data_IF_913200239907
#
_entry.id   IF_913200239907
#
_cell.length_a   1.000
_cell.length_b   1.000
_cell.length_c   1.000
_cell.angle_alpha   90.00
_cell.angle_beta   90.00
_cell.angle_gamma   90.00
#
_symmetry.space_group_name_H-M   'P 1'
#
loop_
_entity.id
_entity.type
_entity.pdbx_description
1 polymer ?
#
# COMPACT_ATOMS: atom_id res chain seq x y z
N UNK A 1 -18.72 34.52 -30.99
CA UNK A 1 -19.53 33.29 -30.57
C UNK A 1 -18.92 31.39 -30.96
N UNK A 2 -17.90 31.42 -31.74
CA UNK A 2 -16.85 30.38 -32.01
C UNK A 2 -16.31 29.55 -30.66
N UNK A 3 -15.68 30.50 -29.66
CA UNK A 3 -15.13 30.23 -28.43
C UNK A 3 -16.32 29.28 -27.41
N UNK A 4 -17.52 29.55 -27.43
CA UNK A 4 -18.53 29.01 -26.30
C UNK A 4 -18.44 27.15 -26.93
N UNK A 5 -18.34 27.14 -27.91
CA UNK A 5 -19.12 26.02 -28.70
C UNK A 5 -17.78 24.39 -28.29
N UNK A 6 -16.30 25.63 -27.97
CA UNK A 6 -15.27 24.47 -27.52
C UNK A 6 -15.41 24.02 -26.79
N UNK A 7 -15.83 24.72 -25.27
CA UNK A 7 -16.09 24.23 -24.18
C UNK A 7 -17.22 23.24 -24.17
N UNK A 8 -18.29 23.18 -24.43
CA UNK A 8 -19.50 22.05 -24.56
C UNK A 8 -19.34 21.02 -25.08
N UNK A 9 -18.11 20.71 -26.05
CA UNK A 9 -17.64 19.52 -26.66
C UNK A 9 -16.40 18.75 -25.86
N UNK A 10 -15.75 19.33 -24.88
CA UNK A 10 -15.14 18.78 -24.32
C UNK A 10 -15.42 18.19 -23.08
N UNK A 11 -16.81 18.89 -22.59
CA UNK A 11 -17.68 18.39 -21.46
C UNK A 11 -18.40 17.22 -21.94
N UNK A 12 -18.84 17.42 -22.74
CA UNK A 12 -19.39 15.58 -23.51
C UNK A 12 -18.73 14.15 -23.69
N UNK A 13 -17.45 15.20 -24.43
CA UNK A 13 -16.27 14.19 -24.34
C UNK A 13 -16.04 13.16 -23.33
N UNK A 14 -15.54 13.71 -22.55
CA UNK A 14 -15.45 13.49 -20.76
C UNK A 14 -16.70 12.68 -20.17
N UNK A 15 -17.95 13.04 -20.32
CA UNK A 15 -18.58 12.03 -19.89
C UNK A 15 -19.30 10.91 -20.47
N UNK A 16 -19.00 10.71 -21.98
CA UNK A 16 -18.95 9.77 -22.64
C UNK A 16 -17.90 8.65 -22.24
N UNK A 17 -16.59 9.67 -22.28
CA UNK A 17 -15.42 8.37 -21.49
C UNK A 17 -15.95 7.70 -20.30
N UNK A 18 -16.14 8.57 -19.39
CA UNK A 18 -17.13 7.61 -17.77
C UNK A 18 -17.89 6.82 -18.44
N UNK A 19 -18.64 7.02 -18.82
CA UNK A 19 -19.92 6.15 -19.19
C UNK A 19 -19.69 5.00 -19.89
N UNK A 20 -18.24 5.11 -20.76
CA UNK A 20 -17.78 3.85 -21.79
C UNK A 20 -16.96 3.05 -20.93
N UNK A 21 -16.54 3.32 -20.06
CA UNK A 21 -15.65 2.79 -18.99
C UNK A 21 -16.41 2.36 -17.80
N UNK A 22 -17.50 2.76 -17.49
CA UNK A 22 -18.41 2.09 -16.63
C UNK A 22 -19.20 1.09 -16.87
N UNK A 23 -19.57 0.72 -18.04
CA UNK A 23 -20.05 0.01 -18.89
C UNK A 23 -19.30 -1.18 -19.24
N UNK A 24 -18.30 -1.33 -19.36
CA UNK A 24 -17.12 -2.22 -19.62
C UNK A 24 -16.81 -2.86 -18.17
N UNK A 25 -16.58 -2.08 -17.48
CA UNK A 25 -16.71 -2.46 -15.66
C UNK A 25 -17.95 -3.54 -15.47
N UNK A 26 -18.63 -3.21 -15.67
CA UNK A 26 -20.15 -3.58 -15.23
C UNK A 26 -20.41 -4.84 -16.45
N UNK A 27 -20.27 -4.80 -17.66
CA UNK A 27 -20.05 -6.25 -18.28
C UNK A 27 -18.63 -7.51 -17.78
N UNK A 28 -17.85 -6.64 -17.05
CA UNK A 28 -17.06 -7.66 -16.56
C UNK A 28 -17.28 -7.84 -15.08
N UNK A 29 -17.76 -7.31 -14.34
CA UNK A 29 -18.58 -8.09 -13.24
C UNK A 29 -19.52 -9.36 -13.48
N UNK A 30 -20.61 -9.41 -14.49
CA UNK A 30 -21.47 -10.19 -14.89
C UNK A 30 -20.82 -11.50 -15.16
N UNK A 31 -19.45 -11.43 -15.75
CA UNK A 31 -18.42 -12.37 -15.99
C UNK A 31 -18.24 -13.08 -14.83
N UNK A 32 -17.37 -12.60 -13.92
CA UNK A 32 -16.53 -12.52 -12.79
C UNK A 32 -17.57 -13.48 -12.18
N UNK A 33 -19.05 -13.57 -11.90
CA UNK A 33 -20.03 -14.13 -10.79
C UNK A 33 -20.37 -15.98 -11.30
N UNK A 34 -19.60 -16.37 -12.71
CA UNK A 34 -19.83 -17.18 -13.03
C UNK A 34 -19.05 -18.44 -12.41
N UNK A 35 -17.72 -18.14 -11.87
CA UNK A 35 -16.73 -18.78 -11.72
C UNK A 35 -16.32 -19.37 -10.29
N UNK A 36 -16.99 -18.84 -9.24
CA UNK A 36 -16.52 -18.99 -7.98
C UNK A 36 -16.98 -19.99 -6.85
N UNK A 37 -16.84 -21.06 -6.60
CA UNK A 37 -17.59 -22.15 -5.65
C UNK A 37 -17.29 -21.53 -4.42
N UNK A 38 -18.07 -21.54 -3.72
CA UNK A 38 -17.87 -21.39 -2.08
C UNK A 38 -17.66 -22.15 -1.30
N UNK A 39 -16.27 -21.86 -0.64
CA UNK A 39 -16.05 -22.52 0.40
C UNK A 39 -15.63 -21.72 2.03
N UNK A 40 -17.43 -22.51 2.36
CA UNK A 40 -17.40 -22.24 3.72
C UNK A 40 -16.59 -22.28 4.71
N UNK A 41 -16.48 -21.04 5.34
CA UNK A 41 -15.73 -21.12 6.50
C UNK A 41 -16.51 -20.66 7.86
N UNK A 42 -16.16 -21.64 8.90
CA UNK A 42 -16.84 -22.20 9.82
C UNK A 42 -17.31 -20.55 10.60
N UNK A 43 -18.33 -20.32 11.24
CA UNK A 43 -18.71 -19.40 11.95
C UNK A 43 -17.95 -19.52 13.17
N UNK A 44 -17.42 -18.66 14.23
CA UNK A 44 -16.99 -18.50 15.50
C UNK A 44 -17.88 -17.66 16.31
N UNK A 45 -18.62 -18.48 17.09
CA UNK A 45 -19.78 -17.67 17.86
C UNK A 45 -18.88 -17.11 19.44
N UNK A 46 -19.11 -15.91 19.53
CA UNK A 46 -19.33 -14.78 20.86
C UNK A 46 -19.92 -14.09 21.16
N UNK A 47 -20.26 -15.42 22.60
CA UNK A 47 -21.58 -14.95 23.02
C UNK A 47 -21.01 -13.66 24.30
N UNK A 48 -22.28 -13.34 24.48
CA UNK A 48 -22.53 -12.64 26.02
C UNK A 48 -22.19 -11.11 26.28
N UNK A 49 -22.93 -10.01 26.44
CA UNK A 49 -22.70 -8.68 27.37
C UNK A 49 -24.04 -7.77 27.25
N UNK A 50 -24.93 -8.34 27.56
CA UNK A 50 -26.02 -7.29 28.33
C UNK A 50 -25.45 -6.30 28.96
N UNK A 51 -26.20 -4.85 28.64
CA UNK A 51 -26.65 -3.80 29.60
C UNK A 51 -27.55 -2.81 29.08
N UNK A 52 -28.71 -2.75 28.87
CA UNK A 52 -29.20 -1.24 29.15
C UNK A 52 -28.83 0.39 28.96
N UNK A 53 -29.42 1.20 28.11
CA UNK A 53 -30.22 2.21 28.43
C UNK A 53 -30.45 3.24 27.32
N UNK A 54 -31.60 3.58 27.43
CA UNK A 54 -32.30 4.97 27.04
C UNK A 54 -32.89 4.73 25.45
N UNK A 55 -34.44 4.75 25.66
CA UNK A 55 -34.96 4.64 24.13
C UNK A 55 -35.27 6.51 24.58
N UNK A 56 -35.13 7.40 23.28
CA UNK A 56 -35.83 8.54 23.34
C UNK A 56 -36.29 9.06 22.13
N UNK A 57 -38.05 9.31 22.15
CA UNK A 57 -38.63 9.43 21.59
C UNK A 57 -38.74 11.00 20.58
N UNK A 58 -38.19 11.62 19.45
CA UNK A 58 -38.25 12.41 19.17
C UNK A 58 -37.58 13.32 17.89
N UNK A 59 -37.34 12.26 16.97
CA UNK A 59 -36.82 13.09 15.52
C UNK A 59 -37.80 13.36 14.37
N UNK A 60 -38.03 14.48 14.12
CA UNK A 60 -39.38 14.33 12.91
C UNK A 60 -38.74 13.89 11.34
N UNK A 61 -39.17 12.80 10.50
CA UNK A 61 -38.99 12.63 9.20
C UNK A 61 -38.95 13.75 8.27
N UNK A 62 -37.52 13.82 7.72
CA UNK A 62 -36.70 14.40 6.71
C UNK A 62 -36.41 13.53 5.73
N UNK A 63 -37.19 13.50 4.95
CA UNK A 63 -36.91 12.72 3.22
C UNK A 63 -35.96 13.37 2.84
N UNK A 64 -35.12 12.40 2.93
CA UNK A 64 -33.46 12.60 1.77
C UNK A 64 -33.24 11.62 0.84
N UNK A 65 -33.26 12.45 -0.26
CA UNK A 65 -33.38 11.83 -1.94
C UNK A 65 -31.99 10.60 -1.63
N UNK A 66 -32.32 9.39 -2.01
CA UNK A 66 -31.46 8.43 -2.02
C UNK A 66 -31.10 8.12 -3.38
N UNK A 67 -29.77 9.65 -4.11
CA UNK A 67 -29.00 9.37 -4.70
C UNK A 67 -27.67 9.70 -4.53
N UNK A 68 -27.15 9.23 -3.19
CA UNK A 68 -25.52 8.98 -3.07
C UNK A 68 -25.27 8.38 -3.96
N UNK A 69 -25.20 8.36 -5.23
CA UNK A 69 -23.71 8.19 -6.42
C UNK A 69 -22.31 8.42 -5.35
N UNK A 70 -22.85 7.51 -4.09
CA UNK A 70 -21.62 7.37 -3.78
C UNK A 70 -20.16 6.35 -4.02
N UNK A 71 -19.31 7.21 -5.18
CA UNK A 71 -17.94 6.63 -4.90
C UNK A 71 -17.68 5.16 -5.03
N UNK A 72 -18.28 5.10 -6.81
CA UNK A 72 -18.10 3.29 -7.46
C UNK A 72 -16.57 4.07 -7.96
N UNK A 73 -15.66 4.52 -7.45
CA UNK A 73 -14.15 4.22 -7.44
C UNK A 73 -13.58 2.43 -7.62
N UNK A 74 -13.85 2.16 -8.33
CA UNK A 74 -13.51 0.95 -8.94
C UNK A 74 -12.23 0.78 -7.90
N UNK A 75 -12.33 -0.48 -7.16
CA UNK A 75 -11.58 -1.06 -6.51
C UNK A 75 -10.57 -2.00 -7.82
N UNK A 76 -10.17 -1.53 -8.18
CA UNK A 76 -9.09 -1.60 -9.27
C UNK A 76 -8.17 -2.75 -8.70
N UNK A 77 -8.83 -3.76 -8.69
CA UNK A 77 -8.26 -4.78 -8.01
C UNK A 77 -6.44 -4.85 -7.83
N UNK A 78 -6.26 -4.94 -7.05
CA UNK A 78 -4.78 -4.29 -6.33
C UNK A 78 -3.58 -5.18 -7.24
N UNK A 79 -3.24 -4.92 -8.27
CA UNK A 79 -2.54 -5.52 -9.18
C UNK A 79 -1.12 -6.56 -8.57
N UNK A 80 -1.23 -7.80 -8.35
CA UNK A 80 -0.53 -8.57 -6.97
C UNK A 80 0.24 -8.33 -8.24
N UNK A 81 1.84 -8.44 -7.00
CA UNK A 81 3.01 -8.11 -7.36
C UNK A 81 3.60 -9.68 -8.46
N UNK A 82 4.03 -9.35 -9.49
CA UNK A 82 4.90 -10.50 -9.87
C UNK A 82 5.47 -11.55 -9.40
N UNK A 83 5.27 -12.62 -9.36
CA UNK A 83 6.54 -13.52 -8.71
C UNK A 83 7.65 -13.86 -8.20
N UNK A 84 8.19 -12.80 -9.32
CA UNK A 84 9.86 -12.51 -9.69
C UNK A 84 10.60 -11.60 -8.69
N UNK A 85 8.99 -10.32 -8.60
CA UNK A 85 9.49 -9.35 -7.50
C UNK A 85 9.04 -9.92 -5.62
N UNK A 86 8.36 -11.00 -5.91
CA UNK A 86 8.17 -11.13 -4.38
C UNK A 86 9.51 -12.35 -4.22
N UNK A 87 9.99 -13.30 -5.04
CA UNK A 87 11.14 -14.17 -4.90
C UNK A 87 12.47 -13.33 -4.39
N UNK A 88 12.51 -12.01 -5.38
CA UNK A 88 14.11 -11.38 -4.96
C UNK A 88 13.41 -10.73 -3.58
N UNK A 89 12.41 -10.18 -3.64
CA UNK A 89 12.44 -9.25 -1.64
C UNK A 89 12.84 -10.88 -1.06
N UNK A 90 12.06 -11.81 -0.57
CA UNK A 90 12.44 -12.48 -0.16
C UNK A 90 13.88 -13.49 -0.18
N UNK A 91 14.31 -13.33 -1.31
CA UNK A 91 15.91 -13.37 -1.34
C UNK A 91 16.78 -12.82 -0.66
N UNK A 92 16.41 -11.51 -0.58
CA UNK A 92 17.01 -10.03 -0.29
C UNK A 92 17.46 -10.39 1.50
N UNK A 93 15.84 -10.50 1.97
CA UNK A 93 15.69 -10.82 3.33
C UNK A 93 16.63 -11.82 3.96
N UNK A 94 16.20 -13.18 3.18
CA UNK A 94 17.86 -14.28 3.59
C UNK A 94 19.09 -13.24 3.41
N UNK A 95 19.28 -12.83 2.31
CA UNK A 95 21.00 -12.06 2.68
C UNK A 95 21.09 -11.36 4.10
N UNK A 96 20.20 -10.31 4.47
CA UNK A 96 19.97 -9.82 5.38
C UNK A 96 20.01 -10.60 6.98
N UNK A 97 19.66 -11.34 6.70
CA UNK A 97 19.25 -12.46 8.15
C UNK A 97 20.85 -13.58 7.96
N UNK A 98 21.72 -13.58 6.63
CA UNK A 98 22.40 -13.95 7.05
C UNK A 98 23.66 -13.05 7.61
N UNK A 99 23.64 -11.98 7.01
CA UNK A 99 24.68 -10.70 7.28
C UNK A 99 24.43 -10.67 9.04
N UNK A 100 23.32 -10.52 9.42
CA UNK A 100 23.14 -10.33 10.93
C UNK A 100 23.66 -11.65 11.76
N UNK A 101 23.60 -12.78 11.16
CA UNK A 101 23.88 -14.20 11.78
C UNK A 101 24.94 -13.89 11.77
N UNK A 102 26.16 -13.42 10.58
CA UNK A 102 27.29 -13.29 10.35
C UNK A 102 27.87 -12.18 11.27
N UNK A 103 27.17 -10.94 11.65
CA UNK A 103 27.25 -10.37 12.12
C UNK A 103 27.13 -10.30 14.04
N UNK A 104 26.19 -11.33 14.22
CA UNK A 104 26.42 -12.14 15.84
C UNK A 104 27.49 -13.16 15.67
N UNK A 105 27.66 -14.02 14.86
CA UNK A 105 28.81 -14.96 14.88
C UNK A 105 30.41 -14.69 14.96
N UNK A 106 30.17 -13.59 14.56
CA UNK A 106 31.93 -12.96 14.88
C UNK A 106 32.20 -12.20 16.37
N UNK A 107 31.10 -12.21 17.24
CA UNK A 107 31.05 -11.80 18.36
C UNK A 107 30.98 -10.07 18.53
N UNK A 108 30.72 -9.69 17.13
CA UNK A 108 30.79 -7.79 17.12
C UNK A 108 29.53 -7.17 17.63
N UNK A 109 28.67 -8.42 17.52
CA UNK A 109 26.98 -7.84 17.86
C UNK A 109 27.32 -6.98 19.27
N UNK A 110 26.69 -5.20 18.73
CA UNK A 110 26.91 -4.47 20.02
C UNK A 110 26.00 -5.30 21.38
N UNK A 111 26.28 -4.66 22.30
CA UNK A 111 25.85 -4.65 23.89
C UNK A 111 24.30 -4.23 23.19
N UNK A 112 23.25 -5.44 23.55
CA UNK A 112 21.68 -4.91 23.71
C UNK A 112 21.36 -3.88 24.66
N UNK A 113 20.93 -3.00 23.41
CA UNK A 113 19.86 -1.49 24.08
C UNK A 113 18.90 -1.85 24.84
N UNK A 114 18.36 -1.64 25.96
CA UNK A 114 17.35 -1.96 26.74
C UNK A 114 16.58 -0.15 26.90
N UNK A 115 15.94 0.08 26.28
CA UNK A 115 14.89 1.31 26.49
C UNK A 115 14.28 0.89 27.68
N UNK A 116 14.34 2.00 28.34
CA UNK A 116 13.94 2.30 30.39
C UNK A 116 12.09 1.84 30.01
N UNK A 117 11.15 2.01 28.60
CA UNK A 117 10.13 1.97 29.00
C UNK A 117 9.58 1.22 27.25
N UNK A 118 8.62 1.50 27.43
CA UNK A 118 7.80 0.51 26.06
C UNK A 118 7.33 1.65 25.18
N UNK A 119 7.24 2.91 25.37
CA UNK A 119 7.28 4.28 24.53
C UNK A 119 8.81 4.35 23.86
N UNK A 120 9.36 4.36 24.63
CA UNK A 120 10.91 4.54 23.83
C UNK A 120 11.14 3.47 23.21
N UNK A 121 10.75 2.18 23.16
CA UNK A 121 10.68 1.18 22.22
C UNK A 121 10.19 1.43 20.73
N UNK A 122 9.30 1.62 21.33
CA UNK A 122 8.14 2.23 19.64
C UNK A 122 8.87 3.45 19.47
N UNK A 123 9.14 4.63 19.96
CA UNK A 123 10.23 6.47 19.04
C UNK A 123 10.99 5.61 18.52
N UNK A 124 12.27 4.65 19.46
CA UNK A 124 13.36 4.37 18.93
C UNK A 124 12.94 3.44 17.53
N UNK A 125 12.36 2.44 17.25
CA UNK A 125 11.33 1.92 16.30
C UNK A 125 11.14 2.92 14.91
N UNK A 126 10.08 3.93 15.44
CA UNK A 126 9.64 5.24 14.23
C UNK A 126 11.01 5.91 14.03
N UNK A 127 12.40 5.91 14.58
CA UNK A 127 13.13 6.82 14.31
C UNK A 127 14.00 5.94 13.54
N UNK A 128 14.14 4.57 13.51
CA UNK A 128 14.81 3.27 13.15
C UNK A 128 14.59 3.28 11.53
N UNK A 129 12.84 3.25 11.79
CA UNK A 129 12.51 3.06 10.18
C UNK A 129 12.81 4.14 9.16
N UNK A 130 12.84 5.82 9.88
CA UNK A 130 12.89 6.85 9.64
C UNK A 130 14.53 6.98 8.65
N UNK A 131 14.95 6.42 10.05
CA UNK A 131 16.75 6.57 9.25
C UNK A 131 16.91 5.19 8.18
N UNK A 132 16.20 4.18 8.00
CA UNK A 132 16.76 2.90 7.22
C UNK A 132 15.71 4.12 5.62
N UNK A 133 14.49 4.67 6.12
CA UNK A 133 14.09 5.17 4.38
C UNK A 133 14.89 6.46 4.25
N UNK A 134 15.53 7.41 4.58
CA UNK A 134 16.92 8.53 4.30
C UNK A 134 17.36 7.39 3.95
N UNK A 135 18.06 6.11 3.94
CA UNK A 135 19.27 5.49 3.64
C UNK A 135 18.70 4.42 1.94
N UNK A 136 17.58 4.49 1.91
CA UNK A 136 17.33 3.99 0.92
C UNK A 136 16.70 5.33 -0.49
N UNK A 137 16.61 6.35 0.09
CA UNK A 137 16.15 7.73 -0.77
C UNK A 137 17.33 7.52 -1.96
N UNK A 138 18.51 7.31 -2.35
CA UNK A 138 19.29 7.43 -3.06
C UNK A 138 19.33 6.07 -3.86
N UNK A 139 18.91 5.52 -3.53
CA UNK A 139 18.19 3.96 -4.31
C UNK A 139 17.26 3.93 -4.65
N UNK A 140 16.40 4.73 -4.49
CA UNK A 140 15.35 4.57 -5.24
C UNK A 140 15.27 4.97 -6.79
N UNK A 141 15.94 5.61 -7.42
CA UNK A 141 16.22 6.25 -8.51
C UNK A 141 16.49 4.96 -9.32
N UNK A 142 17.09 3.78 -8.81
CA UNK A 142 17.79 2.67 -9.39
C UNK A 142 16.12 1.58 -9.34
N UNK A 143 15.39 1.69 -8.95
CA UNK A 143 14.15 1.28 -9.38
C UNK A 143 13.65 0.81 -10.53
N UNK A 144 13.09 -0.12 -10.84
CA UNK A 144 12.12 -0.22 -12.20
C UNK A 144 11.14 0.31 -12.34
N UNK A 145 10.41 0.72 -13.79
CA UNK A 145 9.16 1.22 -13.68
C UNK A 145 8.73 2.42 -14.09
N UNK A 146 10.18 3.52 -14.49
CA UNK A 146 10.01 4.38 -15.29
C UNK A 146 9.99 4.39 -16.68
N UNK A 147 10.33 3.46 -17.27
CA UNK A 147 10.08 2.86 -18.81
C UNK A 147 9.02 2.77 -19.07
N UNK A 148 8.49 2.10 -17.82
CA UNK A 148 6.71 1.61 -18.06
C UNK A 148 5.78 2.89 -17.74
N UNK A 149 5.95 3.65 -16.94
CA UNK A 149 4.95 5.26 -16.86
C UNK A 149 5.36 5.94 -18.16
N UNK A 150 6.73 6.42 -18.93
CA UNK A 150 7.03 6.64 -20.25
C UNK A 150 5.94 6.26 -21.08
N UNK A 151 6.21 4.84 -21.35
CA UNK A 151 4.87 4.13 -22.49
C UNK A 151 3.66 4.52 -22.42
N UNK A 152 3.30 4.40 -20.92
CA UNK A 152 1.93 4.84 -20.52
C UNK A 152 1.25 6.48 -21.09
N UNK A 153 2.62 7.37 -20.67
CA UNK A 153 2.30 8.76 -21.04
C UNK A 153 2.23 8.95 -22.71
N UNK A 154 3.06 7.99 -23.58
CA UNK A 154 3.17 7.96 -24.99
C UNK A 154 1.64 7.12 -25.56
N UNK A 155 1.03 6.44 -24.93
CA UNK A 155 -0.13 5.80 -25.35
C UNK A 155 -1.21 6.58 -24.75
N UNK A 156 -1.45 7.52 -23.94
CA UNK A 156 -2.51 8.53 -23.08
C UNK A 156 -2.04 9.48 -24.68
N UNK A 157 -1.07 10.20 -24.74
CA UNK A 157 -0.75 11.27 -25.91
C UNK A 157 -1.30 11.08 -27.02
N UNK A 158 -0.85 9.81 -27.20
CA UNK A 158 -1.37 9.27 -28.82
C UNK A 158 -2.65 8.86 -29.17
N UNK A 159 -3.86 8.78 -28.30
CA UNK A 159 -4.72 8.60 -27.73
C UNK A 159 -5.64 9.89 -27.51
N UNK A 160 -5.18 10.80 -27.22
CA UNK A 160 -5.61 12.46 -27.04
C UNK A 160 -5.38 13.17 -28.73
N UNK A 161 -4.72 12.70 -29.37
CA UNK A 161 -3.85 13.38 -30.28
C UNK A 161 -5.28 12.49 -31.76
N UNK A 162 -6.04 11.55 -31.44
CA UNK A 162 -6.95 10.79 -32.22
C UNK A 162 -8.16 11.46 -32.54
N UNK A 163 -8.36 11.85 -33.31
CA UNK A 163 -10.20 13.00 -33.64
C UNK A 163 -11.48 11.61 -33.35
N UNK A 164 -11.39 10.12 -33.58
CA UNK A 164 -11.58 9.23 -33.41
C UNK A 164 -11.33 8.08 -32.64
N UNK A 165 -11.15 7.39 -31.73
CA UNK A 165 -10.53 7.05 -31.00
C UNK A 165 -11.13 5.10 -31.16
N UNK A 166 -10.10 4.72 -31.38
CA UNK A 166 -10.69 3.33 -31.76
C UNK A 166 -10.61 2.24 -30.43
N UNK A 167 -11.29 1.21 -30.21
CA UNK A 167 -11.63 0.01 -29.30
C UNK A 167 -10.28 -0.06 -28.87
N UNK A 168 -9.37 -0.53 -29.91
CA UNK A 168 -7.96 -0.96 -29.98
C UNK A 168 -7.22 -0.30 -28.84
N UNK A 169 -7.34 1.41 -29.28
CA UNK A 169 -6.32 2.36 -28.70
C UNK A 169 -7.35 2.29 -27.04
N UNK A 170 -7.80 1.78 -26.54
CA UNK A 170 -8.61 2.06 -25.26
C UNK A 170 -7.93 0.89 -24.66
N UNK A 171 -7.47 -0.57 -25.48
CA UNK A 171 -7.19 -1.62 -24.61
C UNK A 171 -5.66 -1.27 -24.52
N UNK A 172 -4.78 -0.59 -25.94
CA UNK A 172 -3.50 -0.32 -25.93
C UNK A 172 -3.63 0.48 -24.66
N UNK A 173 -4.02 1.57 -24.07
CA UNK A 173 -3.85 2.50 -23.18
C UNK A 173 -4.28 1.24 -21.52
N UNK A 174 -5.23 0.75 -21.28
CA UNK A 174 -5.51 -0.06 -20.32
C UNK A 174 -4.56 -0.94 -20.04
N UNK A 175 -4.10 -1.71 -20.98
CA UNK A 175 -3.03 -2.69 -21.29
C UNK A 175 -1.38 -1.84 -20.49
N UNK A 176 -1.07 -0.80 -20.87
CA UNK A 176 -0.23 0.39 -20.43
C UNK A 176 -0.17 0.97 -19.20
N UNK A 177 -1.46 1.11 -18.64
CA UNK A 177 -1.74 1.16 -17.29
C UNK A 177 -1.32 0.00 -16.13
N UNK A 178 -2.19 -0.99 -16.39
CA UNK A 178 -1.96 -2.60 -15.91
C UNK A 178 -1.02 -2.67 -15.81
N UNK A 179 0.52 -2.86 -16.69
CA UNK A 179 1.77 -2.60 -16.47
C UNK A 179 2.21 -1.52 -15.62
N UNK A 180 2.21 -0.48 -15.52
CA UNK A 180 2.58 0.52 -14.91
C UNK A 180 2.18 -0.01 -13.60
N UNK A 181 1.04 -0.25 -12.74
CA UNK A 181 0.40 -0.68 -11.98
C UNK A 181 0.99 -1.50 -10.89
N UNK A 182 1.15 -2.88 -11.94
CA UNK A 182 1.96 -4.01 -11.89
C UNK A 182 3.69 -3.65 -11.55
N UNK A 183 4.27 -2.80 -12.38
CA UNK A 183 5.92 -2.07 -11.76
C UNK A 183 5.81 -1.36 -10.62
N UNK A 184 4.68 -0.88 -10.32
CA UNK A 184 4.44 -0.08 -8.79
C UNK A 184 4.93 -1.17 -7.85
N UNK A 185 3.78 -2.28 -7.72
CA UNK A 185 3.56 -3.38 -6.92
C UNK A 185 4.78 -3.92 -6.78
N UNK A 186 5.79 -4.53 -7.93
CA UNK A 186 7.11 -5.04 -8.01
C UNK A 186 7.78 -3.77 -7.05
N UNK A 187 8.38 -2.66 -7.62
CA UNK A 187 8.76 -1.95 -7.02
C UNK A 187 8.91 -1.70 -5.21
N UNK A 188 7.26 -1.46 -4.94
CA UNK A 188 7.11 -1.68 -3.28
C UNK A 188 7.54 -3.15 -2.55
N UNK A 189 7.13 -3.73 -3.27
CA UNK A 189 7.75 -5.58 -2.98
C UNK A 189 9.21 -5.31 -2.40
N UNK A 190 10.15 -5.23 -3.71
CA UNK A 190 11.52 -5.08 -3.72
C UNK A 190 11.59 -3.93 -2.73
N UNK A 191 11.60 -2.62 -2.47
CA UNK A 191 12.20 -1.70 -1.67
C UNK A 191 11.57 -2.28 -0.16
N UNK A 192 10.64 -2.99 0.17
CA UNK A 192 10.37 -3.72 1.28
C UNK A 192 11.11 -4.28 1.98
N UNK A 193 11.39 -5.50 1.16
CA UNK A 193 13.05 -6.39 0.72
C UNK A 193 14.13 -5.98 1.70
N UNK A 194 14.08 -4.84 0.79
CA UNK A 194 15.67 -4.32 1.03
C UNK A 194 15.62 -3.75 2.30
N UNK A 195 14.27 -2.83 2.37
CA UNK A 195 14.63 -2.69 3.93
C UNK A 195 14.27 -2.97 5.32
N UNK A 196 13.70 -4.20 4.90
CA UNK A 196 14.02 -5.62 6.40
C UNK A 196 15.32 -5.74 6.08
N UNK A 197 15.84 -5.88 5.35
CA UNK A 197 16.98 -6.75 5.13
C UNK A 197 18.28 -5.66 5.93
N UNK A 198 18.15 -4.61 5.52
CA UNK A 198 19.03 -3.46 5.83
C UNK A 198 18.83 -3.06 7.27
N UNK A 199 17.81 -3.28 7.82
CA UNK A 199 17.08 -3.47 9.02
C UNK A 199 17.91 -4.58 10.09
N UNK A 200 17.43 -5.56 9.40
CA UNK A 200 17.77 -6.58 9.71
C UNK A 200 19.06 -6.69 10.67
N UNK A 201 19.98 -6.27 9.31
CA UNK A 201 21.76 -6.12 9.39
C UNK A 201 22.21 -5.26 10.85
N UNK A 202 21.49 -3.96 10.35
CA UNK A 202 21.62 -2.48 11.28
C UNK A 202 20.95 -3.38 13.11
N UNK A 203 20.39 -3.63 13.04
CA UNK A 203 19.51 -3.84 14.25
C UNK A 203 20.55 -5.22 14.66
N UNK A 204 21.04 -6.28 14.22
CA UNK A 204 22.63 -7.29 14.49
C UNK A 204 23.31 -6.36 15.16
N UNK A 205 23.85 -5.40 14.18
CA UNK A 205 25.36 -4.96 14.35
C UNK A 205 25.21 -3.84 15.59
N UNK A 206 23.55 -2.80 15.41
CA UNK A 206 23.48 -2.04 16.48
C UNK A 206 22.95 -2.33 18.14
N UNK A 207 22.41 -3.63 18.61
CA UNK A 207 22.19 -4.21 19.64
C UNK A 207 20.84 -4.04 19.81
N UNK A 208 19.78 -3.43 18.59
CA UNK A 208 18.24 -2.96 19.42
C UNK A 208 17.34 -4.11 18.68
N UNK A 209 17.28 -4.60 19.14
CA UNK A 209 16.40 -5.86 19.11
C UNK A 209 14.51 -6.04 19.97
N UNK A 210 13.60 -5.93 19.36
CA UNK A 210 12.51 -5.69 20.00
C UNK A 210 11.87 -7.11 20.89
N UNK A 211 12.02 -7.94 20.70
CA UNK A 211 11.72 -9.04 21.35
C UNK A 211 12.44 -8.77 23.05
N UNK A 212 13.78 -8.63 22.91
CA UNK A 212 14.50 -8.57 23.88
C UNK A 212 14.02 -7.15 24.77
N UNK A 213 13.87 -6.61 24.58
CA UNK A 213 13.93 -5.07 24.32
C UNK A 213 12.20 -4.87 25.40
N UNK A 214 11.31 -5.92 24.89
CA UNK A 214 9.63 -6.48 25.78
C UNK A 214 9.91 -7.33 26.32
N UNK A 215 10.47 -7.92 26.58
CA UNK A 215 10.95 -9.20 27.57
C UNK A 215 11.71 -9.33 28.26
N UNK A 216 12.96 -8.09 28.47
CA UNK A 216 13.42 -7.98 29.29
C UNK A 216 14.65 -8.72 29.45
N UNK A 217 15.87 -8.57 30.08
CA UNK A 217 17.39 -9.08 30.29
C UNK A 217 17.36 -10.64 30.85
N UNK A 218 16.16 -11.31 31.02
CA UNK A 218 16.13 -13.02 31.58
C UNK A 218 15.87 -13.67 30.30
N UNK A 219 15.30 -12.63 29.43
CA UNK A 219 14.57 -13.78 28.19
C UNK A 219 15.58 -14.43 27.50
N UNK A 220 15.83 -15.67 27.44
CA UNK A 220 16.64 -16.17 26.60
C UNK A 220 15.86 -17.57 25.80
N UNK A 221 14.43 -16.90 25.35
CA UNK A 221 13.74 -17.84 24.77
C UNK A 221 13.95 -17.97 23.11
N UNK A 222 14.70 -16.80 22.66
CA UNK A 222 15.35 -16.89 21.12
C UNK A 222 16.70 -16.13 20.74
N UNK A 223 17.57 -17.02 19.93
CA UNK A 223 19.06 -16.25 19.90
C UNK A 223 18.88 -14.70 19.38
N UNK A 224 19.63 -14.47 19.55
CA UNK A 224 19.66 -12.76 19.29
C UNK A 224 19.28 -12.48 17.73
N UNK A 225 20.18 -13.25 17.06
CA UNK A 225 19.98 -12.69 15.19
C UNK A 225 18.75 -13.39 14.58
N UNK A 226 17.67 -14.01 15.42
CA UNK A 226 16.17 -14.30 14.95
C UNK A 226 15.67 -12.92 15.71
N UNK A 227 16.13 -12.90 16.71
CA UNK A 227 15.48 -11.23 17.30
C UNK A 227 15.14 -10.01 16.05
N UNK A 228 17.06 -10.20 15.85
CA UNK A 228 16.99 -8.80 14.37
C UNK A 228 16.16 -9.09 13.38
N UNK A 229 15.76 -10.81 12.77
CA UNK A 229 15.46 -10.26 11.64
C UNK A 229 13.81 -10.08 11.57
N UNK A 230 13.30 -10.18 12.84
CA UNK A 230 11.83 -9.75 13.48
C UNK A 230 11.74 -8.19 13.35
N UNK A 231 12.63 -7.95 14.11
CA UNK A 231 13.01 -6.54 14.18
C UNK A 231 12.79 -5.81 12.79
N UNK A 232 13.76 -6.42 11.84
CA UNK A 232 13.87 -5.82 10.35
C UNK A 232 12.62 -6.14 9.72
N UNK A 233 11.63 -6.98 10.03
CA UNK A 233 10.26 -7.05 9.71
C UNK A 233 9.66 -6.41 9.99
N UNK A 234 9.31 -6.00 11.41
CA UNK A 234 8.56 -4.94 11.91
C UNK A 234 8.90 -3.63 11.46
N UNK A 235 10.20 -3.40 11.27
CA UNK A 235 10.80 -1.59 10.58
C UNK A 235 10.50 -1.76 8.96
N UNK A 236 11.21 -2.99 8.63
CA UNK A 236 10.44 -2.60 7.16
C UNK A 236 8.93 -2.45 6.99
N UNK A 237 8.51 -3.40 7.44
CA UNK A 237 6.79 -3.77 7.66
C UNK A 237 6.08 -1.72 8.02
N UNK A 238 6.85 -0.97 8.91
CA UNK A 238 6.80 0.41 9.10
C UNK A 238 6.80 1.06 7.84
N UNK A 239 7.86 1.01 6.76
CA UNK A 239 8.33 2.04 5.95
C UNK A 239 7.10 2.41 5.02
N UNK A 240 6.07 1.39 4.91
CA UNK A 240 4.92 1.98 3.94
C UNK A 240 3.54 2.89 4.49
N UNK A 241 3.09 2.52 5.92
CA UNK A 241 2.60 3.13 6.49
C UNK A 241 2.37 4.57 6.38
N UNK A 242 4.41 5.48 6.58
CA UNK A 242 4.26 6.62 6.61
C UNK A 242 3.74 7.68 5.51
N UNK A 243 3.86 6.99 4.26
CA UNK A 243 3.40 7.34 3.03
C UNK A 243 1.94 7.45 2.92
N UNK A 244 1.27 6.56 3.18
CA UNK A 244 0.46 6.66 3.01
C UNK A 244 -0.77 7.21 4.02
N UNK A 245 -0.10 7.12 5.28
CA UNK A 245 -0.58 7.95 6.39
C UNK A 245 -0.49 9.74 5.88
N UNK A 246 0.55 10.32 4.84
CA UNK A 246 0.86 11.49 4.78
C UNK A 246 -0.21 11.81 3.60
N UNK A 247 -0.74 10.65 2.78
CA UNK A 247 -1.48 10.88 2.03
C UNK A 247 -2.76 10.56 2.04
N UNK A 248 -3.05 10.32 2.71
CA UNK A 248 -4.76 10.00 4.02
C UNK A 248 -4.82 11.59 4.63
N UNK A 249 -4.22 11.64 4.73
CA UNK A 249 -4.08 13.02 5.70
C UNK A 249 -4.16 14.21 4.84
N UNK A 250 -3.61 14.24 3.82
CA UNK A 250 -3.25 15.36 2.59
C UNK A 250 -4.56 15.38 1.79
N UNK A 251 -5.28 14.24 1.37
CA UNK A 251 -6.58 13.86 0.88
C UNK A 251 -7.73 14.26 1.67
N UNK A 252 -7.35 14.54 3.17
CA UNK A 252 -8.79 14.62 4.13
C UNK A 252 -8.71 15.96 4.39
N UNK A 253 -7.03 16.70 4.25
CA UNK A 253 -6.98 17.97 4.30
C UNK A 253 -7.64 18.81 3.11
N UNK A 254 -7.67 18.49 1.60
CA UNK A 254 -8.15 18.57 0.54
C UNK A 254 -9.34 18.37 0.74
N UNK A 255 -10.49 17.86 1.18
CA UNK A 255 -11.71 17.10 1.19
C UNK A 255 -12.17 18.09 1.83
N UNK A 256 -11.54 18.69 3.31
CA UNK A 256 -11.98 19.59 4.29
C UNK A 256 -12.11 21.02 3.42
N UNK A 257 -11.09 21.26 2.84
CA UNK A 257 -11.26 22.47 2.20
C UNK A 257 -11.87 22.64 0.47
N UNK A 258 -12.59 21.59 0.39
CA UNK A 258 -13.38 21.78 -0.70
C UNK A 258 -14.56 20.76 -0.50
N UNK A 259 -15.26 21.77 0.57
CA UNK A 259 -16.43 21.14 1.63
C UNK A 259 -17.92 21.11 0.32
N UNK A 260 -18.07 21.67 -0.44
CA UNK A 260 -19.02 21.62 -1.78
C UNK A 260 -18.90 21.82 -3.43
N UNK A 261 -19.53 20.98 -3.46
CA UNK A 261 -20.32 20.46 -5.07
C UNK A 261 -21.78 19.89 -5.00
#
# INVERSE_FOLDING_TARGET
MALVRRASVLENAGQLVVTAVGRVAAARADSAQVGTAQVSAAESTSAGGDAAMTTDPGQPAGGGDANGTSSEAASATSQQAGFGAVLAAFATIGVGGYGAWAVWSSGNAATIIQPADTTAVFGTLLVFAAAVERVLEPFSRWFPGRRTEAILEQSIVALANRTNPTHDDLVAVAQAKAKVERARSNRTVVSWGIATALATVASSAGGFYVLHAVAGPEWKGLPVWVDAIITGIMVGSGTKPVHDIISRVQNAKEQAQNPTA
#
